data_IF_477271105210
#
_entry.id   IF_477271105210
#
_cell.length_a   1.000
_cell.length_b   1.000
_cell.length_c   1.000
_cell.angle_alpha   90.00
_cell.angle_beta   90.00
_cell.angle_gamma   90.00
#
_symmetry.space_group_name_H-M   'P 1'
#
loop_
_entity.id
_entity.type
_entity.pdbx_description
1 polymer ?
#
# COMPACT_ATOMS: atom_id res chain seq x y z
N UNK A 1 74.63 -0.15 1.75
CA UNK A 1 73.77 0.31 2.66
C UNK A 1 72.14 0.71 1.72
N UNK A 2 72.40 1.00 0.63
CA UNK A 2 70.95 1.05 0.03
C UNK A 2 69.73 0.66 -0.72
N UNK A 3 70.36 -0.30 -0.84
CA UNK A 3 69.73 -1.61 -1.77
C UNK A 3 68.45 -2.21 -0.90
N UNK A 4 68.46 -2.18 0.32
CA UNK A 4 67.35 -3.03 1.36
C UNK A 4 66.45 -2.33 2.40
N UNK A 5 66.80 -0.89 2.04
CA UNK A 5 65.16 -0.12 2.45
C UNK A 5 64.67 0.51 1.00
N UNK A 6 64.93 0.16 -0.12
CA UNK A 6 63.96 0.26 -1.03
C UNK A 6 63.28 -1.23 -0.89
N UNK A 7 63.92 -2.29 -0.82
CA UNK A 7 63.27 -3.51 -1.19
C UNK A 7 62.14 -3.27 0.29
N UNK A 8 62.65 -3.21 1.29
CA UNK A 8 61.79 -3.12 2.49
C UNK A 8 60.28 -2.25 2.05
N UNK A 9 60.54 -0.95 1.57
CA UNK A 9 59.50 -0.20 1.18
C UNK A 9 58.60 -0.76 0.11
N UNK A 10 59.20 -1.17 -0.75
CA UNK A 10 58.16 -1.90 -1.93
C UNK A 10 57.42 -2.85 -1.48
N UNK A 11 58.30 -3.86 -0.12
CA UNK A 11 56.94 -4.76 0.30
C UNK A 11 56.02 -4.12 1.67
N UNK A 12 55.95 -3.50 2.12
CA UNK A 12 55.43 -3.25 2.93
C UNK A 12 54.18 -2.05 2.15
N UNK A 13 54.86 -1.34 1.06
CA UNK A 13 53.75 -0.65 0.15
C UNK A 13 52.58 -1.75 -0.52
N UNK A 14 53.44 -3.22 -1.23
CA UNK A 14 52.85 -3.31 -1.49
C UNK A 14 51.85 -4.46 -0.65
N UNK A 15 51.87 -4.77 0.65
CA UNK A 15 51.37 -5.22 1.57
C UNK A 15 50.31 -4.72 1.76
N UNK A 16 50.13 -3.03 2.36
CA UNK A 16 49.28 -2.06 2.36
C UNK A 16 48.31 -2.40 1.39
N UNK A 17 48.71 -2.23 0.03
CA UNK A 17 47.37 -2.39 -1.02
C UNK A 17 46.96 -3.87 -0.84
N UNK A 18 47.00 -4.43 -0.79
CA UNK A 18 46.38 -5.94 -0.83
C UNK A 18 45.52 -5.84 0.77
N UNK A 19 46.13 -5.38 1.74
CA UNK A 19 44.62 -5.04 2.77
C UNK A 19 43.78 -4.31 2.64
N UNK A 20 44.06 -3.21 1.45
CA UNK A 20 43.00 -2.04 1.28
C UNK A 20 42.42 -2.97 -0.08
N UNK A 21 42.85 -3.32 -0.90
CA UNK A 21 41.55 -4.27 -1.51
C UNK A 21 41.07 -5.55 -1.11
N UNK A 22 41.81 -5.89 0.04
CA UNK A 22 40.32 -7.15 0.41
C UNK A 22 39.76 -6.47 1.79
N UNK A 23 40.00 -5.21 1.83
CA UNK A 23 39.00 -4.02 2.69
C UNK A 23 37.77 -3.83 1.90
N UNK A 24 38.58 -3.14 1.07
CA UNK A 24 37.59 -3.16 -0.22
C UNK A 24 36.52 -3.73 -0.74
N UNK A 25 36.83 -5.08 -0.91
CA UNK A 25 36.44 -6.43 -1.46
C UNK A 25 35.51 -6.49 -0.64
N UNK A 26 35.80 -6.49 0.70
CA UNK A 26 34.65 -7.08 2.09
C UNK A 26 34.00 -6.43 2.08
N UNK A 27 34.04 -4.86 1.77
CA UNK A 27 32.55 -3.83 2.06
C UNK A 27 31.77 -4.04 0.66
N UNK A 28 32.30 -4.15 -0.68
CA UNK A 28 31.48 -4.51 -1.53
C UNK A 28 30.64 -5.77 -1.57
N UNK A 29 30.93 -6.71 -0.54
CA UNK A 29 29.99 -8.13 -0.17
C UNK A 29 29.13 -7.73 0.46
N UNK A 30 29.64 -6.71 1.73
CA UNK A 30 28.75 -6.64 2.78
C UNK A 30 27.69 -5.84 2.13
N UNK A 31 27.69 -4.66 1.53
CA UNK A 31 26.67 -3.96 0.50
C UNK A 31 26.26 -4.94 -0.05
N UNK A 32 26.42 -5.79 -1.38
CA UNK A 32 25.45 -6.72 -2.14
C UNK A 32 24.64 -7.23 -0.74
N UNK A 33 25.20 -8.11 0.15
CA UNK A 33 24.20 -8.84 0.97
C UNK A 33 23.11 -7.75 1.66
N UNK A 34 23.18 -6.95 2.05
CA UNK A 34 22.70 -5.79 2.72
C UNK A 34 21.57 -5.36 1.16
N UNK A 35 21.76 -4.88 0.68
CA UNK A 35 21.07 -4.33 -0.54
C UNK A 35 20.03 -5.91 -0.91
N UNK A 36 20.36 -7.23 -0.84
CA UNK A 36 19.68 -8.30 -1.53
C UNK A 36 18.41 -8.50 -0.25
N UNK A 37 19.17 -8.62 1.25
CA UNK A 37 18.57 -8.87 2.40
C UNK A 37 17.56 -7.30 2.23
N UNK A 38 17.77 -6.04 2.04
CA UNK A 38 16.89 -5.25 2.20
C UNK A 38 15.68 -5.25 0.86
N UNK A 39 15.81 -5.68 0.07
CA UNK A 39 14.73 -6.04 -1.82
C UNK A 39 14.14 -7.63 -1.12
N UNK A 40 14.65 -8.51 -0.63
CA UNK A 40 13.56 -9.30 -0.29
C UNK A 40 12.98 -8.87 0.68
N UNK A 41 13.05 -8.03 2.05
CA UNK A 41 12.72 -7.76 3.15
C UNK A 41 11.22 -6.98 2.71
N UNK A 42 11.79 -5.93 1.80
CA UNK A 42 10.42 -5.26 1.29
C UNK A 42 9.35 -5.88 0.32
N UNK A 43 9.75 -6.99 -0.70
CA UNK A 43 8.74 -7.92 -0.89
C UNK A 43 7.94 -8.58 -0.04
N UNK A 44 8.93 -9.59 1.42
CA UNK A 44 7.92 -9.40 2.14
C UNK A 44 7.25 -9.06 2.96
N UNK A 45 7.37 -7.54 3.35
CA UNK A 45 6.05 -6.68 3.74
C UNK A 45 5.36 -6.38 2.60
N UNK A 46 5.65 -6.13 0.98
CA UNK A 46 4.45 -6.09 0.18
C UNK A 46 3.14 -7.29 -0.05
N UNK A 47 3.90 -8.36 0.65
CA UNK A 47 2.85 -9.67 0.23
C UNK A 47 1.90 -9.54 1.91
N UNK A 48 3.34 -9.31 2.58
CA UNK A 48 1.94 -9.34 4.12
C UNK A 48 0.97 -8.39 4.06
N UNK A 49 1.33 -7.19 3.83
CA UNK A 49 0.41 -6.35 3.42
C UNK A 49 -0.75 -6.29 2.61
N UNK A 50 -0.23 -6.84 1.14
CA UNK A 50 -1.33 -7.36 0.40
C UNK A 50 -2.70 -7.95 1.15
N UNK A 51 -1.84 -9.64 1.62
CA UNK A 51 -2.96 -10.36 1.97
C UNK A 51 -3.40 -9.99 3.34
N UNK A 52 -3.12 -8.85 4.56
CA UNK A 52 -4.32 -8.22 5.32
C UNK A 52 -5.14 -7.44 4.47
N UNK A 53 -4.91 -6.79 3.71
CA UNK A 53 -5.56 -6.14 2.56
C UNK A 53 -6.69 -7.04 2.17
N UNK A 54 -6.14 -7.79 1.32
CA UNK A 54 -7.23 -8.77 0.76
C UNK A 54 -8.01 -9.24 1.63
N UNK A 55 -7.76 -9.87 2.79
CA UNK A 55 -8.51 -10.19 3.86
C UNK A 55 -9.80 -9.42 4.33
N UNK A 56 -9.72 -8.35 4.80
CA UNK A 56 -10.35 -7.36 5.35
C UNK A 56 -11.21 -6.86 4.13
N UNK A 57 -11.47 -7.12 2.79
CA UNK A 57 -11.75 -6.75 1.88
C UNK A 57 -13.30 -7.91 1.36
N UNK A 58 -12.44 -9.06 1.57
CA UNK A 58 -13.12 -10.29 1.59
C UNK A 58 -13.85 -10.31 2.80
N UNK A 59 -13.72 -9.78 3.99
CA UNK A 59 -14.55 -10.10 4.97
C UNK A 59 -15.40 -8.23 5.02
N UNK A 60 -15.34 -7.64 4.50
CA UNK A 60 -16.42 -6.74 4.18
C UNK A 60 -17.43 -7.52 3.11
N UNK A 61 -16.99 -8.12 2.10
CA UNK A 61 -18.19 -8.23 0.74
C UNK A 61 -18.71 -9.49 1.35
N UNK A 62 -18.02 -10.29 2.49
CA UNK A 62 -18.53 -11.54 2.87
C UNK A 62 -19.88 -11.16 4.10
N UNK A 63 -19.78 -9.70 4.96
CA UNK A 63 -20.35 -8.91 5.99
C UNK A 63 -21.45 -8.93 5.02
N UNK A 64 -21.85 -8.09 3.86
CA UNK A 64 -22.69 -7.78 3.31
C UNK A 64 -23.77 -8.84 2.54
N UNK A 65 -22.97 -10.28 2.54
CA UNK A 65 -23.55 -11.53 1.37
C UNK A 65 -24.22 -11.76 2.85
N UNK A 66 -23.83 -11.86 4.23
CA UNK A 66 -24.09 -12.69 5.44
C UNK A 66 -25.69 -11.53 6.01
N UNK A 67 -25.31 -10.50 5.19
CA UNK A 67 -25.95 -9.61 5.98
C UNK A 67 -26.42 -8.48 5.06
N UNK A 68 -27.89 -8.80 4.10
CA UNK A 68 -28.61 -8.17 3.38
C UNK A 68 -29.06 -6.85 3.45
N UNK A 69 -29.27 -6.60 5.35
CA UNK A 69 -30.19 -5.43 5.17
C UNK A 69 -29.00 -4.54 5.27
N UNK A 70 -27.83 -5.01 5.82
CA UNK A 70 -26.77 -3.35 5.64
C UNK A 70 -26.32 -3.51 4.27
N UNK A 71 -26.24 -3.69 3.25
CA UNK A 71 -26.57 -3.80 1.93
C UNK A 71 -27.81 -3.03 1.53
N UNK A 72 -28.60 -3.56 2.17
CA UNK A 72 -30.10 -2.00 2.00
C UNK A 72 -29.74 -0.96 1.87
N UNK A 73 -28.85 -0.64 3.52
CA UNK A 73 -28.76 0.82 4.15
C UNK A 73 -27.41 1.51 3.07
N UNK A 74 -26.90 0.77 2.27
CA UNK A 74 -25.73 1.15 1.02
C UNK A 74 -26.38 1.69 0.04
N UNK A 75 -27.90 1.47 -0.44
CA UNK A 75 -28.65 1.75 -1.03
C UNK A 75 -29.54 3.05 -0.59
N UNK A 76 -29.44 2.84 0.46
CA UNK A 76 -30.52 4.32 0.93
C UNK A 76 -29.39 5.73 0.51
N UNK A 77 -29.76 6.43 -0.39
CA UNK A 77 -29.25 7.86 -0.21
C UNK A 77 -29.20 8.81 0.18
N UNK A 78 -30.30 8.87 1.22
CA UNK A 78 -30.60 10.01 2.17
C UNK A 78 -31.29 9.15 3.39
N UNK A 79 -30.33 9.64 4.66
CA UNK A 79 -30.60 9.05 5.69
C UNK A 79 -31.25 9.59 6.56
N UNK A 80 -32.46 10.04 5.81
CA UNK A 80 -33.60 11.18 6.50
C UNK A 80 -34.81 10.29 7.21
N UNK A 81 -35.41 9.12 6.00
CA UNK A 81 -35.73 8.09 6.49
C UNK A 81 -35.32 6.50 7.73
N UNK A 82 -34.31 7.53 8.14
CA UNK A 82 -33.53 5.95 8.67
C UNK A 82 -33.90 6.84 10.64
N UNK A 83 -33.81 5.30 10.90
CA UNK A 83 -33.41 5.53 12.42
C UNK A 83 -31.93 5.89 13.15
N UNK A 84 -31.87 6.45 14.17
CA UNK A 84 -30.64 6.82 14.75
C UNK A 84 -29.31 5.98 14.57
N UNK A 85 -29.98 4.64 14.88
CA UNK A 85 -28.97 2.88 14.80
C UNK A 85 -28.86 2.66 13.45
N UNK A 86 -30.06 3.25 12.63
CA UNK A 86 -29.26 2.53 11.27
C UNK A 86 -28.85 4.08 10.45
N UNK A 87 -28.76 5.23 10.67
CA UNK A 87 -27.59 5.75 10.51
C UNK A 87 -26.37 5.85 10.56
N UNK A 88 -26.20 5.55 12.17
CA UNK A 88 -25.00 5.36 12.40
C UNK A 88 -24.08 3.84 11.73
N UNK A 89 -25.22 2.68 11.30
CA UNK A 89 -24.73 1.37 10.76
C UNK A 89 -24.43 1.72 9.12
N UNK A 90 -24.98 2.70 8.98
CA UNK A 90 -24.63 3.08 7.14
C UNK A 90 -23.50 4.16 7.52
N UNK A 91 -23.41 4.65 7.91
CA UNK A 91 -22.31 6.07 8.15
C UNK A 91 -20.73 4.86 8.35
N UNK A 92 -20.93 3.75 9.09
CA UNK A 92 -20.10 2.48 9.46
C UNK A 92 -19.77 1.90 8.37
N UNK A 93 -20.83 1.46 7.66
CA UNK A 93 -20.69 0.99 6.32
C UNK A 93 -19.54 1.46 5.16
N UNK A 94 -20.20 2.96 4.75
CA UNK A 94 -19.35 3.79 4.13
C UNK A 94 -17.81 3.93 4.31
N UNK A 95 -17.33 3.92 5.41
CA UNK A 95 -16.61 3.97 6.01
C UNK A 95 -15.68 2.75 6.19
N UNK A 96 -15.98 1.83 6.27
CA UNK A 96 -15.45 0.62 6.11
C UNK A 96 -15.01 0.31 4.43
N UNK A 97 -15.73 0.65 3.61
CA UNK A 97 -15.92 0.77 2.33
C UNK A 97 -14.51 1.57 1.91
N UNK A 98 -14.26 3.02 1.84
CA UNK A 98 -13.59 4.09 1.63
C UNK A 98 -12.20 3.96 2.17
N UNK A 99 -11.95 3.53 3.71
CA UNK A 99 -11.04 3.24 4.22
C UNK A 99 -9.96 1.99 3.46
N UNK A 100 -11.01 0.76 2.88
CA UNK A 100 -10.62 -0.20 2.70
C UNK A 100 -10.02 0.29 1.07
N UNK A 101 -10.11 1.04 0.22
CA UNK A 101 -9.92 1.92 -1.35
C UNK A 101 -9.03 2.69 -0.41
N UNK A 102 -8.99 3.38 0.17
CA UNK A 102 -8.16 4.59 0.98
C UNK A 102 -6.13 3.36 0.98
N UNK A 103 -6.54 2.53 1.85
CA UNK A 103 -5.81 1.68 2.06
C UNK A 103 -5.12 1.18 0.97
N UNK A 104 -5.98 0.51 0.15
CA UNK A 104 -5.53 0.27 -0.87
C UNK A 104 -4.31 1.09 -2.22
N UNK A 105 -5.07 2.48 -2.16
CA UNK A 105 -4.44 3.35 -2.89
C UNK A 105 -3.16 4.06 -2.26
N UNK A 106 -3.11 4.04 -0.81
CA UNK A 106 -1.68 4.37 -0.29
C UNK A 106 -0.53 2.99 -0.22
N UNK A 107 -1.47 2.02 -0.23
CA UNK A 107 -0.39 1.02 -0.77
C UNK A 107 0.14 0.47 -2.48
N UNK A 108 -0.98 1.15 -3.03
CA UNK A 108 -0.19 0.90 -4.39
C UNK A 108 0.62 2.19 -4.42
N UNK A 109 0.46 3.35 -4.17
CA UNK A 109 1.50 4.75 -4.15
C UNK A 109 2.71 4.03 -3.56
N UNK A 110 2.97 3.58 -2.49
CA UNK A 110 4.10 3.21 -1.75
C UNK A 110 4.71 1.90 -2.65
N UNK A 111 4.38 1.59 -3.60
CA UNK A 111 4.86 0.22 -4.65
C UNK A 111 5.00 -1.04 -3.67
N UNK A 112 3.83 -1.31 -2.55
CA UNK A 112 3.27 -2.42 -2.35
C UNK A 112 3.29 -3.39 -2.48
N UNK A 113 1.72 -3.17 -3.75
CA UNK A 113 0.65 -3.61 -4.14
C UNK A 113 1.27 -3.53 -5.45
N UNK A 114 1.11 -4.39 -6.74
CA UNK A 114 1.31 -4.34 -8.45
C UNK A 114 -0.05 -3.66 -8.71
N UNK A 115 0.84 -2.96 -10.14
CA UNK A 115 -0.53 -1.93 -11.07
C UNK A 115 -1.32 -3.21 -11.64
N UNK A 116 -1.22 -4.29 -11.71
CA UNK A 116 -2.16 -4.68 -12.29
C UNK A 116 -3.48 -5.07 -10.81
N UNK A 117 -3.00 -5.42 -9.78
CA UNK A 117 -3.93 -5.39 -9.06
C UNK A 117 -4.72 -4.36 -8.62
N UNK A 118 -4.16 -3.04 -8.30
CA UNK A 118 -4.77 -1.89 -8.98
C UNK A 118 -5.94 -1.75 -9.62
N UNK A 119 -5.81 -1.63 -10.64
CA UNK A 119 -6.21 -1.60 -11.62
C UNK A 119 -7.57 -2.07 -12.15
N UNK A 120 -7.73 -4.03 -11.05
CA UNK A 120 -8.48 -4.60 -11.00
C UNK A 120 -9.79 -3.95 -10.04
N UNK A 121 -8.67 -4.12 -8.52
CA UNK A 121 -9.86 -3.16 -7.40
C UNK A 121 -10.25 -1.58 -7.70
N UNK A 122 -9.84 -0.78 -8.87
CA UNK A 122 -10.09 0.24 -9.24
C UNK A 122 -11.54 -0.23 -9.77
N UNK A 123 -11.45 -0.91 -11.19
CA UNK A 123 -12.79 -1.28 -12.37
C UNK A 123 -13.90 -2.07 -10.64
N UNK A 124 -13.83 -2.36 -9.82
CA UNK A 124 -14.40 -2.67 -8.50
C UNK A 124 -15.15 -1.98 -8.02
N UNK A 125 -14.41 -0.56 -7.73
CA UNK A 125 -14.73 0.09 -7.19
C UNK A 125 -15.73 1.25 -8.08
N UNK A 126 -15.17 1.17 -9.26
CA UNK A 126 -16.22 1.60 -10.19
C UNK A 126 -17.62 1.05 -10.33
N UNK A 127 -17.09 -0.33 -10.75
CA UNK A 127 -18.69 -1.08 -10.01
C UNK A 127 -19.68 -0.87 -8.89
N UNK A 128 -19.04 -0.67 -7.76
CA UNK A 128 -19.71 -0.10 -6.75
C UNK A 128 -20.11 1.32 -7.00
N UNK A 129 -19.83 1.96 -7.59
CA UNK A 129 -20.24 3.36 -7.00
C UNK A 129 -21.44 3.72 -8.19
N UNK A 130 -20.98 2.74 -9.00
CA UNK A 130 -22.52 2.90 -10.11
C UNK A 130 -23.82 2.05 -10.35
N UNK A 131 -23.37 0.64 -9.63
CA UNK A 131 -24.11 -0.04 -9.19
C UNK A 131 -24.94 -0.03 -7.80
N UNK A 132 -24.71 1.30 -7.14
CA UNK A 132 -24.87 1.72 -5.69
C UNK A 132 -25.47 2.79 -5.36
N UNK A 133 -25.75 3.60 -4.38
CA UNK A 133 -25.80 4.87 -3.75
C UNK A 133 -24.50 5.15 -3.08
N UNK A 134 -23.14 4.25 -3.24
CA UNK A 134 -22.30 4.71 -2.45
C UNK A 134 -21.64 6.47 -2.96
N UNK A 135 -21.89 6.60 -4.43
CA UNK A 135 -21.15 7.64 -5.22
C UNK A 135 -22.20 9.26 -4.55
N UNK A 136 -23.22 9.18 -4.12
CA UNK A 136 -24.22 10.28 -3.20
C UNK A 136 -23.69 10.16 -1.92
N UNK A 137 -23.51 9.08 -0.64
CA UNK A 137 -23.16 8.81 0.39
C UNK A 137 -21.52 9.52 0.43
N UNK A 138 -20.88 9.41 -0.48
CA UNK A 138 -19.45 9.93 -0.31
C UNK A 138 -19.36 11.43 -0.24
N UNK A 139 -20.01 12.57 -0.13
CA UNK A 139 -20.63 13.64 0.09
C UNK A 139 -20.29 13.91 1.53
N UNK A 140 -21.26 12.78 2.30
CA UNK A 140 -20.83 12.94 3.63
C UNK A 140 -20.33 12.81 4.26
N UNK A 141 -19.09 11.53 4.12
CA UNK A 141 -17.67 11.67 4.99
C UNK A 141 -16.47 11.63 3.52
N UNK A 142 -16.73 12.94 2.66
CA UNK A 142 -15.44 13.29 2.09
C UNK A 142 -13.93 14.11 3.31
N UNK A 143 -14.35 14.48 4.13
CA UNK A 143 -14.38 15.35 4.66
C UNK A 143 -12.97 14.72 5.32
N UNK A 144 -13.53 13.56 6.03
CA UNK A 144 -12.68 12.20 6.54
C UNK A 144 -11.42 11.83 5.89
N UNK A 145 -11.43 12.55 4.63
CA UNK A 145 -10.22 11.19 3.75
C UNK A 145 -9.44 12.39 3.32
N UNK A 146 -7.89 11.86 3.21
CA UNK A 146 -6.90 12.59 2.16
C UNK A 146 -6.92 12.92 1.08
N UNK A 147 -6.44 14.63 0.91
CA UNK A 147 -6.62 14.89 -0.20
C UNK A 147 -6.71 14.47 -1.40
N UNK A 148 -5.71 13.60 -1.58
CA UNK A 148 -5.57 12.91 -2.90
C UNK A 148 -6.17 11.76 -2.98
N UNK A 149 -6.83 10.90 -2.03
CA UNK A 149 -7.73 10.10 -1.89
C UNK A 149 -9.40 10.95 -2.66
N UNK A 150 -9.52 12.09 -2.01
CA UNK A 150 -10.74 12.81 -2.23
C UNK A 150 -10.41 12.91 -3.63
N UNK A 151 -9.85 13.36 -4.29
CA UNK A 151 -9.58 13.90 -5.87
C UNK A 151 -9.74 12.31 -6.72
N UNK A 152 -9.13 11.20 -6.27
CA UNK A 152 -9.21 10.26 -6.96
C UNK A 152 -10.67 9.96 -6.72
N UNK A 153 -11.32 9.50 -5.59
CA UNK A 153 -12.99 9.16 -5.80
C UNK A 153 -13.52 10.48 -6.78
N UNK A 154 -13.77 11.64 -6.21
CA UNK A 154 -14.13 12.49 -7.72
C UNK A 154 -14.07 12.87 -8.46
N UNK A 155 -12.68 12.26 -9.24
CA UNK A 155 -11.97 12.34 -10.44
C UNK A 155 -12.85 10.45 -11.24
N UNK A 156 -13.17 9.99 -10.45
CA UNK A 156 -13.95 8.62 -10.67
C UNK A 156 -15.09 8.90 -10.46
N UNK A 157 -16.23 9.35 -9.96
CA UNK A 157 -17.47 9.78 -9.96
C UNK A 157 -17.49 10.63 -11.20
N UNK A 158 -16.81 11.80 -11.58
CA UNK A 158 -17.04 12.53 -12.47
C UNK A 158 -16.81 12.25 -13.95
N UNK A 159 -15.84 10.97 -13.81
CA UNK A 159 -16.17 9.96 -15.35
C UNK A 159 -17.33 9.11 -15.60
N UNK A 160 -18.41 9.29 -14.74
CA UNK A 160 -19.54 7.84 -14.81
C UNK A 160 -20.31 8.65 -15.74
#
# INVERSE_FOLDING_TARGET
MSGDIILEWFGTASAGNILLAAFAFLMLVTMIVVCVYLARSARGNASIAYQSLSSEMHNFDRMLAEHPEQLALLNVPDASGLDEEQKLQQRVLIHMFFDNYQNLQIQWIDGLIPETVWISRKRTLDSWLRTTNLKYLWHNVISDYSAGFREFIDDTVAGM
#
